data_IF_210766027107
#
_entry.id   IF_210766027107
#
_cell.length_a   1.000
_cell.length_b   1.000
_cell.length_c   1.000
_cell.angle_alpha   90.00
_cell.angle_beta   90.00
_cell.angle_gamma   90.00
#
_symmetry.space_group_name_H-M   'P 1'
#
loop_
_entity.id
_entity.type
_entity.pdbx_description
1 polymer ?
#
# COMPACT_ATOMS: atom_id res chain seq x y z
N UNK A 1 13.77 -4.21 -17.30
CA UNK A 1 13.52 -2.58 -17.16
C UNK A 1 12.18 -2.64 -16.76
N UNK A 2 11.86 -1.71 -15.61
CA UNK A 2 10.53 -0.71 -14.47
C UNK A 2 9.88 -0.40 -15.82
N UNK A 3 8.31 -1.27 -15.72
CA UNK A 3 7.45 -0.87 -16.68
C UNK A 3 6.39 0.01 -15.58
N UNK A 4 6.40 1.28 -15.66
CA UNK A 4 5.11 2.26 -15.18
C UNK A 4 3.92 2.35 -15.38
N UNK A 5 3.91 1.97 -16.99
CA UNK A 5 2.64 1.90 -17.66
C UNK A 5 1.47 1.05 -17.30
N UNK A 6 0.13 1.11 -16.67
CA UNK A 6 -0.30 -0.21 -16.21
C UNK A 6 -1.73 0.75 -15.97
N UNK A 7 -2.87 0.21 -15.52
CA UNK A 7 -4.53 0.45 -15.67
C UNK A 7 -5.47 -0.90 -14.88
N UNK A 8 -6.22 -0.04 -14.46
CA UNK A 8 -7.46 -1.03 -13.56
C UNK A 8 -6.99 -2.57 -13.79
N UNK A 9 -7.39 -2.71 -15.08
CA UNK A 9 -7.46 -4.08 -16.15
C UNK A 9 -6.23 -4.89 -15.86
N UNK A 10 -5.20 -4.23 -15.59
CA UNK A 10 -3.81 -4.92 -15.60
C UNK A 10 -3.05 -5.14 -14.23
N UNK A 11 -4.04 -4.64 -13.22
CA UNK A 11 -3.38 -4.87 -11.59
C UNK A 11 -3.59 -6.15 -11.57
N UNK A 12 -2.43 -6.30 -10.98
CA UNK A 12 -2.10 -7.55 -10.40
C UNK A 12 -1.64 -7.75 -8.94
N UNK A 13 -1.84 -6.61 -8.04
CA UNK A 13 -2.18 -6.36 -6.97
C UNK A 13 -3.15 -6.06 -6.14
N UNK A 14 -4.07 -5.17 -6.85
CA UNK A 14 -4.82 -4.15 -6.13
C UNK A 14 -6.32 -4.53 -7.33
N UNK A 15 -6.97 -4.36 -6.43
CA UNK A 15 -8.99 -4.49 -7.13
C UNK A 15 -8.85 -2.67 -7.02
N UNK A 16 -9.86 -2.23 -8.10
CA UNK A 16 -10.19 -1.23 -7.86
C UNK A 16 -11.61 -1.13 -8.28
N UNK A 17 -12.94 -0.63 -7.07
CA UNK A 17 -14.14 -0.68 -7.90
C UNK A 17 -14.67 0.13 -7.13
N UNK A 18 -15.41 1.18 -7.53
CA UNK A 18 -16.42 2.21 -7.22
C UNK A 18 -17.73 2.33 -7.33
N UNK A 19 -18.57 2.20 -6.40
CA UNK A 19 -19.45 2.17 -6.16
C UNK A 19 -20.09 3.63 -5.72
N UNK A 20 -21.41 4.14 -6.30
CA UNK A 20 -21.38 5.39 -6.48
C UNK A 20 -20.68 6.84 -6.22
N UNK A 21 -20.35 6.58 -4.89
CA UNK A 21 -19.57 8.20 -4.53
C UNK A 21 -18.01 7.26 -3.24
N UNK A 22 -18.10 6.16 -3.58
CA UNK A 22 -17.42 5.13 -2.49
C UNK A 22 -16.18 4.47 -3.73
N UNK A 23 -14.73 5.22 -3.46
CA UNK A 23 -13.99 3.86 -3.89
C UNK A 23 -13.49 2.63 -3.30
N UNK A 24 -13.18 1.44 -3.60
CA UNK A 24 -12.77 0.46 -3.16
C UNK A 24 -11.58 0.32 -3.26
N UNK A 25 -10.66 0.38 -2.72
CA UNK A 25 -8.91 -0.03 -3.35
C UNK A 25 -8.71 -1.51 -2.45
N UNK A 26 -8.88 -2.78 -2.82
CA UNK A 26 -8.68 -4.07 -2.27
C UNK A 26 -7.20 -4.89 -2.62
N UNK A 27 -6.47 -4.59 -1.86
CA UNK A 27 -4.65 -5.58 -1.27
C UNK A 27 -5.19 -6.64 -1.86
N UNK A 28 -5.13 -7.51 -3.09
CA UNK A 28 -4.57 -8.88 -3.55
C UNK A 28 -3.77 -8.93 -3.97
N UNK A 29 -2.70 -9.23 -3.35
CA UNK A 29 -1.52 -9.17 -4.09
C UNK A 29 -1.40 -10.60 -4.75
N UNK A 30 -0.80 -10.69 -5.87
CA UNK A 30 -0.82 -12.33 -6.40
C UNK A 30 0.74 -12.34 -6.19
N UNK A 31 1.10 -13.53 -5.55
CA UNK A 31 2.01 -13.99 -4.65
C UNK A 31 3.49 -14.17 -5.65
N UNK A 32 2.67 -14.76 -6.62
CA UNK A 32 4.05 -15.01 -8.34
C UNK A 32 4.14 -14.36 -9.09
N UNK A 33 3.76 -12.46 -9.05
CA UNK A 33 3.87 -11.62 -10.13
C UNK A 33 4.58 -10.52 -9.31
N UNK A 34 6.03 -11.12 -8.13
CA UNK A 34 7.35 -10.07 -8.05
C UNK A 34 7.84 -9.64 -9.18
N UNK A 35 8.08 -8.60 -9.08
CA UNK A 35 8.71 -7.71 -10.14
C UNK A 35 10.21 -8.46 -11.08
N UNK A 36 10.86 -8.71 -10.07
CA UNK A 36 12.01 -9.67 -10.55
C UNK A 36 12.16 -11.17 -9.64
N UNK A 37 12.72 -12.31 -10.27
CA UNK A 37 12.87 -13.47 -9.82
C UNK A 37 12.91 -13.96 -8.87
N UNK A 38 12.87 -14.69 -8.06
CA UNK A 38 13.98 -15.50 -6.35
C UNK A 38 12.89 -15.16 -4.97
N UNK A 39 11.95 -14.24 -5.21
CA UNK A 39 11.11 -14.34 -3.94
C UNK A 39 9.50 -14.36 -4.39
N UNK A 40 9.16 -14.31 -3.51
CA UNK A 40 7.11 -14.78 -3.83
C UNK A 40 6.45 -13.55 -2.28
N UNK A 41 5.65 -13.10 -2.74
CA UNK A 41 4.87 -11.69 -2.40
C UNK A 41 3.63 -12.18 -1.35
N UNK A 42 4.11 -12.90 -0.12
CA UNK A 42 3.04 -13.81 0.97
C UNK A 42 2.59 -12.43 1.82
N UNK A 43 1.78 -13.01 1.84
CA UNK A 43 0.94 -12.39 3.47
C UNK A 43 1.21 -10.88 2.82
N UNK A 44 0.01 -10.55 1.33
CA UNK A 44 0.48 -9.61 1.09
C UNK A 44 1.55 -7.92 1.04
N UNK A 45 3.17 -8.74 0.97
CA UNK A 45 4.20 -8.01 1.51
C UNK A 45 3.95 -7.37 -0.24
N UNK A 46 5.07 -6.30 -0.09
CA UNK A 46 5.05 -5.27 -0.83
C UNK A 46 7.01 -5.12 -1.76
N UNK A 47 6.42 -4.85 -2.88
CA UNK A 47 7.48 -4.72 -3.13
C UNK A 47 7.19 -3.24 -4.38
N UNK A 48 7.86 -2.87 -5.56
CA UNK A 48 7.59 -1.92 -6.26
C UNK A 48 6.50 -1.80 -7.22
N UNK A 49 5.88 -3.18 -8.03
CA UNK A 49 4.86 -3.39 -8.24
C UNK A 49 3.66 -3.08 -7.56
N UNK A 50 3.75 -3.74 -6.67
CA UNK A 50 2.60 -3.03 -5.92
C UNK A 50 2.55 -1.84 -5.58
N UNK A 51 3.77 -0.98 -5.46
CA UNK A 51 3.14 0.85 -5.15
C UNK A 51 2.81 1.17 -6.32
N UNK A 52 3.26 0.58 -7.75
CA UNK A 52 3.13 1.37 -8.55
C UNK A 52 1.64 1.08 -9.36
N UNK A 53 1.00 0.21 -8.70
CA UNK A 53 -0.67 -0.27 -9.20
C UNK A 53 -1.64 0.64 -8.02
N UNK A 54 -0.96 1.07 -6.94
CA UNK A 54 -1.63 1.87 -5.81
C UNK A 54 -1.53 3.17 -6.23
N UNK A 55 -0.07 4.07 -6.78
CA UNK A 55 0.23 4.86 -7.41
C UNK A 55 -0.66 5.44 -8.42
N UNK A 56 -0.86 4.44 -9.25
CA UNK A 56 -1.82 4.83 -10.96
C UNK A 56 -3.34 4.92 -10.66
N UNK A 57 -3.30 3.93 -9.64
CA UNK A 57 -4.85 4.17 -9.08
C UNK A 57 -5.35 5.47 -8.24
N UNK A 58 -4.40 6.02 -7.40
CA UNK A 58 -5.06 7.09 -6.34
C UNK A 58 -4.76 8.23 -7.87
N UNK A 59 -4.03 8.64 -8.66
CA UNK A 59 -3.84 9.30 -10.14
C UNK A 59 -5.40 9.17 -10.58
N UNK A 60 -5.72 7.87 -10.85
CA UNK A 60 -7.13 7.81 -11.36
C UNK A 60 -7.93 8.63 -10.75
N UNK A 61 -8.41 8.09 -9.52
CA UNK A 61 -9.23 8.25 -8.34
C UNK A 61 -9.28 9.91 -8.63
N UNK A 62 -8.37 10.75 -8.15
CA UNK A 62 -7.97 11.85 -8.23
C UNK A 62 -8.73 12.67 -9.83
N UNK A 63 -8.10 11.96 -10.61
CA UNK A 63 -8.49 13.07 -12.16
C UNK A 63 -9.61 12.39 -13.48
N UNK A 64 -9.45 11.20 -12.73
CA UNK A 64 -11.02 10.34 -14.01
C UNK A 64 -12.16 10.08 -13.06
N UNK A 65 -12.08 10.15 -11.78
CA UNK A 65 -13.12 9.94 -10.98
C UNK A 65 -13.50 11.27 -9.95
N UNK A 66 -13.87 11.99 -10.18
CA UNK A 66 -13.39 13.06 -9.05
C UNK A 66 -15.13 13.85 -8.63
N UNK A 67 -15.97 12.65 -8.95
CA UNK A 67 -17.64 12.67 -8.36
C UNK A 67 -17.05 11.02 -7.01
N UNK A 68 -16.15 10.82 -6.70
CA UNK A 68 -15.64 9.47 -5.32
C UNK A 68 -15.75 10.51 -4.39
N UNK A 69 -16.13 10.62 -3.49
CA UNK A 69 -15.82 11.44 -1.93
C UNK A 69 -15.15 10.65 -1.22
N UNK A 70 -14.84 8.94 -1.28
CA UNK A 70 -14.51 8.63 -0.18
C UNK A 70 -13.53 7.08 -0.66
N UNK A 71 -12.41 7.13 -0.40
CA UNK A 71 -11.35 6.15 -0.71
C UNK A 71 -11.17 5.08 0.49
N UNK A 72 -11.60 3.99 0.53
CA UNK A 72 -11.26 2.79 1.16
C UNK A 72 -10.35 1.77 1.28
N UNK A 73 -9.44 1.68 1.50
CA UNK A 73 -8.16 0.88 1.31
C UNK A 73 -7.86 -0.35 2.15
N UNK A 74 -8.50 -1.25 1.79
CA UNK A 74 -8.57 -2.71 2.48
C UNK A 74 -7.74 -3.69 2.27
N UNK A 75 -7.89 -4.94 2.24
CA UNK A 75 -7.40 -6.21 1.97
C UNK A 75 -8.44 -7.42 1.17
N UNK A 76 -8.27 -7.87 0.60
CA UNK A 76 -9.25 -9.46 0.25
C UNK A 76 -8.66 -11.09 1.15
N UNK A 77 -7.70 -10.68 1.61
CA UNK A 77 -6.96 -11.53 2.43
C UNK A 77 -7.84 -11.62 4.09
N UNK A 78 -8.13 -12.47 4.22
CA UNK A 78 -8.63 -12.94 5.92
C UNK A 78 -7.44 -12.93 6.71
N UNK A 79 -7.23 -12.02 7.95
CA UNK A 79 -6.51 -11.56 8.72
C UNK A 79 -5.36 -10.93 8.92
N UNK A 80 -5.15 -10.65 7.05
CA UNK A 80 -4.03 -9.80 7.09
C UNK A 80 -3.86 -8.47 5.72
N UNK A 81 -3.99 -7.22 6.51
CA UNK A 81 -4.04 -6.02 5.66
C UNK A 81 -2.97 -6.11 4.89
N UNK A 82 -1.82 -5.87 5.75
CA UNK A 82 -0.20 -6.36 4.94
C UNK A 82 0.35 -6.23 5.43
N UNK A 83 1.87 -7.00 5.10
CA UNK A 83 2.97 -7.60 6.24
C UNK A 83 3.82 -6.08 5.71
N UNK A 84 3.94 -5.53 4.78
CA UNK A 84 4.93 -4.59 4.31
C UNK A 84 6.01 -5.08 3.75
N UNK A 85 7.11 -4.28 3.51
CA UNK A 85 8.06 -4.47 2.34
C UNK A 85 8.64 -5.99 2.37
N UNK A 86 8.51 -6.53 1.39
CA UNK A 86 9.18 -8.16 1.20
C UNK A 86 10.41 -8.44 1.37
N UNK A 87 10.43 -8.88 2.43
CA UNK A 87 12.35 -8.45 3.40
C UNK A 87 13.43 -9.45 1.90
N UNK A 88 12.92 -10.97 1.60
CA UNK A 88 13.90 -11.25 0.12
C UNK A 88 13.71 -10.61 -0.91
N UNK A 89 12.90 -9.73 -1.16
CA UNK A 89 13.03 -8.90 -2.00
C UNK A 89 14.39 -7.57 -1.61
N UNK A 90 14.19 -7.34 -0.37
CA UNK A 90 15.54 -6.60 0.13
C UNK A 90 16.70 -6.61 0.30
N UNK A 91 16.66 -8.35 0.54
CA UNK A 91 17.47 -9.10 0.77
C UNK A 91 18.31 -8.84 -0.54
N UNK A 92 17.52 -9.42 -1.90
CA UNK A 92 18.07 -9.54 -2.88
C UNK A 92 18.53 -8.09 -3.93
N UNK A 93 17.88 -6.84 -3.66
CA UNK A 93 18.13 -5.89 -4.41
C UNK A 93 19.43 -4.69 -3.89
N UNK A 94 19.70 -4.48 -5.16
CA UNK A 94 20.79 -3.31 -5.07
C UNK A 94 20.71 -2.24 -4.20
N UNK A 95 21.59 -1.60 -3.54
CA UNK A 95 21.21 -0.22 -2.41
C UNK A 95 20.67 0.71 -3.45
N UNK A 96 20.92 0.85 -4.54
CA UNK A 96 20.19 2.07 -5.40
C UNK A 96 18.45 1.55 -5.45
N UNK A 97 18.30 0.40 -5.63
CA UNK A 97 17.00 0.03 -5.87
C UNK A 97 16.16 0.22 -4.35
N UNK A 98 16.69 -0.04 -3.93
CA UNK A 98 15.90 0.40 -2.18
C UNK A 98 15.92 1.94 -1.81
N UNK A 99 16.85 2.46 -2.19
CA UNK A 99 16.62 3.84 -1.94
C UNK A 99 15.34 4.36 -2.80
N UNK A 100 16.09 3.91 -4.45
CA UNK A 100 14.07 4.32 -5.24
C UNK A 100 12.91 3.34 -4.88
N UNK A 101 12.87 2.63 -4.06
CA UNK A 101 11.92 2.02 -3.33
C UNK A 101 11.05 2.39 -2.79
N UNK A 102 11.95 3.48 -1.46
CA UNK A 102 11.89 4.05 -0.65
C UNK A 102 11.09 5.33 -0.89
N UNK A 103 12.12 5.72 -2.21
CA UNK A 103 11.15 7.07 -2.56
C UNK A 103 10.08 7.32 -3.39
N UNK A 104 9.97 5.81 -3.88
CA UNK A 104 8.44 5.79 -4.85
C UNK A 104 7.38 5.69 -3.91
N UNK A 105 7.71 4.75 -2.96
CA UNK A 105 6.54 4.13 -2.26
C UNK A 105 6.36 5.68 -0.98
N UNK A 106 7.12 6.71 -0.82
CA UNK A 106 7.19 7.52 0.12
C UNK A 106 6.37 8.51 -0.99
N UNK A 107 6.71 8.86 -1.92
CA UNK A 107 5.55 9.65 -2.97
C UNK A 107 4.01 9.24 -2.96
N UNK A 108 4.26 8.09 -3.20
CA UNK A 108 2.92 7.25 -2.98
C UNK A 108 1.58 7.70 -1.60
N UNK A 109 2.60 7.64 -0.91
CA UNK A 109 2.06 8.15 0.61
C UNK A 109 1.62 9.69 0.39
N UNK A 110 2.70 10.40 0.00
CA UNK A 110 2.26 11.71 -0.08
C UNK A 110 0.87 12.35 -1.07
N UNK A 111 1.10 11.43 -2.48
CA UNK A 111 0.22 11.58 -2.81
C UNK A 111 -1.59 11.38 -2.68
N UNK A 112 -1.50 10.27 -1.32
CA UNK A 112 -2.72 10.23 -0.48
C UNK A 112 -2.96 11.17 0.39
N UNK A 113 -2.03 11.77 1.16
CA UNK A 113 -2.47 12.64 2.06
C UNK A 113 -2.50 13.75 1.05
N UNK A 114 -2.41 14.42 -0.50
CA UNK A 114 -2.45 15.52 -0.56
C UNK A 114 -3.70 15.65 -1.44
N UNK A 115 -4.15 14.36 -1.67
CA UNK A 115 -5.70 13.79 -2.63
C UNK A 115 -6.62 13.70 -1.43
N UNK A 116 -6.36 13.36 -0.17
CA UNK A 116 -7.29 14.11 0.90
C UNK A 116 -7.50 15.34 1.25
N UNK A 117 -6.39 16.41 1.07
CA UNK A 117 -6.33 17.58 1.51
C UNK A 117 -6.89 18.17 0.97
N UNK A 118 -7.02 17.95 -0.95
CA UNK A 118 -6.84 19.11 -2.01
C UNK A 118 -7.73 18.50 -3.18
N UNK A 119 -8.47 17.59 -3.32
CA UNK A 119 -9.08 17.02 -3.78
C UNK A 119 -10.54 16.41 -3.56
N UNK A 120 -10.95 16.53 -2.53
CA UNK A 120 -12.59 16.25 -1.75
C UNK A 120 -12.59 14.90 -1.65
N UNK A 121 -11.63 13.99 -2.08
CA UNK A 121 -11.63 12.52 -1.53
C UNK A 121 -11.14 12.14 -0.27
N UNK A 122 -11.97 12.06 0.90
CA UNK A 122 -11.58 11.08 2.44
C UNK A 122 -10.88 9.92 1.47
N UNK A 123 -9.58 9.27 2.37
CA UNK A 123 -8.83 8.38 1.97
C UNK A 123 -9.19 7.80 3.55
N UNK A 124 -9.59 6.65 3.55
CA UNK A 124 -9.67 5.80 4.93
C UNK A 124 -8.99 4.57 4.70
N UNK A 125 -8.11 4.14 5.77
CA UNK A 125 -7.96 2.43 5.88
C UNK A 125 -8.63 1.83 6.69
N UNK A 126 -9.19 0.51 6.18
CA UNK A 126 -10.54 -0.37 6.88
C UNK A 126 -9.41 -1.83 6.83
N UNK A 127 -8.67 -1.84 7.72
CA UNK A 127 -7.86 -2.67 8.20
C UNK A 127 -8.31 -4.32 8.90
N UNK A 128 -8.73 -4.98 7.83
CA UNK A 128 -9.50 -6.10 8.34
C UNK A 128 -8.45 -7.81 8.50
N UNK A 129 -7.16 -7.14 8.90
CA UNK A 129 -5.92 -8.06 9.46
C UNK A 129 -5.12 -7.31 10.35
N UNK A 130 -4.11 -8.23 10.06
CA UNK A 130 -2.84 -7.46 10.53
C UNK A 130 -2.10 -6.50 9.21
N UNK A 131 -1.68 -5.09 9.81
CA UNK A 131 -1.07 -4.23 9.37
C UNK A 131 1.01 -4.09 9.73
N UNK A 132 1.66 -4.27 9.21
CA UNK A 132 2.93 -4.02 9.32
C UNK A 132 3.79 -3.50 8.95
N UNK A 133 4.78 -2.76 9.41
CA UNK A 133 5.88 -1.82 8.76
C UNK A 133 5.34 -0.92 7.45
N UNK A 134 5.85 -1.06 6.46
CA UNK A 134 5.06 -0.53 5.36
C UNK A 134 3.77 -0.41 4.68
N UNK A 135 3.07 -1.42 5.03
CA UNK A 135 1.59 -1.89 5.49
C UNK A 135 1.07 -0.94 6.63
N UNK A 136 0.99 -1.19 7.41
CA UNK A 136 1.06 -0.25 8.63
C UNK A 136 1.10 1.34 8.39
N UNK A 137 2.25 1.69 7.75
CA UNK A 137 2.80 3.10 7.23
C UNK A 137 1.58 3.48 6.24
N UNK A 138 1.53 2.54 5.14
CA UNK A 138 0.36 2.70 3.85
C UNK A 138 -1.26 3.34 4.92
N UNK A 139 -1.45 2.44 6.07
CA UNK A 139 -2.56 3.18 6.49
C UNK A 139 -2.21 4.28 7.53
N UNK A 140 -1.44 4.84 7.31
CA UNK A 140 -1.16 6.19 8.57
C UNK A 140 -0.80 7.25 7.69
N UNK A 141 -0.87 6.89 6.14
CA UNK A 141 -1.21 7.68 5.28
C UNK A 141 -2.50 8.41 5.05
N UNK A 142 -3.37 7.65 5.67
CA UNK A 142 -5.14 7.93 5.51
C UNK A 142 -5.26 8.57 6.62
N UNK A 143 -6.13 9.57 6.67
CA UNK A 143 -6.90 10.57 7.40
C UNK A 143 -7.85 9.46 8.26
N UNK A 144 -8.49 8.17 8.52
CA UNK A 144 -8.87 7.42 9.36
C UNK A 144 -8.59 6.12 9.10
N UNK A 145 -8.29 5.33 10.24
CA UNK A 145 -7.77 3.76 10.26
C UNK A 145 -8.90 3.21 10.79
N UNK A 146 -9.22 2.22 10.81
CA UNK A 146 -10.35 1.31 11.66
C UNK A 146 -9.57 -0.40 11.08
N UNK A 147 -9.44 -0.84 12.70
CA UNK A 147 -8.96 -1.80 12.64
C UNK A 147 -10.26 -3.06 13.07
N UNK A 148 -10.13 -3.81 12.72
CA UNK A 148 -11.12 -5.26 12.98
C UNK A 148 -10.54 -5.89 14.65
N UNK A 149 -12.03 -5.80 14.76
CA UNK A 149 -11.19 -6.32 16.72
C UNK A 149 -12.04 -7.44 16.84
N UNK A 150 -10.59 -8.86 16.27
CA UNK A 150 -11.02 -9.72 15.95
C UNK A 150 -9.64 -10.55 17.46
N UNK A 151 -9.38 -9.99 18.48
CA UNK A 151 -8.62 -10.09 18.93
C UNK A 151 -7.43 -10.75 18.46
N UNK A 152 -6.68 -10.69 17.05
CA UNK A 152 -5.44 -11.12 16.90
C UNK A 152 -5.22 -10.07 16.07
N UNK A 153 -5.55 -9.05 15.04
CA UNK A 153 -5.10 -8.20 13.95
C UNK A 153 -4.46 -6.96 15.50
N UNK A 154 -3.21 -7.09 14.50
CA UNK A 154 -2.39 -5.65 15.09
C UNK A 154 -2.09 -4.50 14.22
N UNK A 155 -1.82 -3.66 14.39
CA UNK A 155 -0.70 -2.74 14.02
C UNK A 155 0.64 -2.71 14.21
N UNK A 156 1.86 -2.16 13.49
CA UNK A 156 2.92 -2.53 14.45
C UNK A 156 3.84 -2.08 12.89
N UNK A 157 5.82 -1.72 13.93
CA UNK A 157 6.58 -1.25 12.77
C UNK A 157 7.71 -1.97 13.29
N UNK A 158 7.42 -3.28 13.12
CA UNK A 158 8.25 -4.18 13.29
C UNK A 158 10.06 -4.28 13.32
N UNK A 159 10.29 -3.82 12.16
CA UNK A 159 11.81 -3.07 11.36
C UNK A 159 12.40 -2.46 12.73
N UNK A 160 11.61 -1.76 13.87
CA UNK A 160 12.51 -0.90 14.56
C UNK A 160 13.11 -1.82 15.65
N UNK A 161 12.30 -2.85 16.05
CA UNK A 161 12.46 -3.67 17.63
C UNK A 161 14.05 -4.72 16.64
N UNK A 162 13.34 -5.36 15.70
CA UNK A 162 13.86 -6.66 15.10
C UNK A 162 15.35 -6.69 14.28
N UNK A 163 15.22 -4.99 13.29
CA UNK A 163 16.14 -4.81 12.13
C UNK A 163 17.45 -3.50 12.80
N UNK A 164 16.63 -2.86 13.49
CA UNK A 164 17.30 -1.44 14.07
C UNK A 164 17.25 -0.38 12.85
N UNK A 165 16.18 -0.58 11.86
CA UNK A 165 15.73 0.37 11.33
C UNK A 165 14.54 1.07 11.33
N UNK A 166 14.93 2.37 11.01
CA UNK A 166 13.77 3.24 10.81
C UNK A 166 12.33 3.05 9.77
N UNK A 167 11.22 2.90 10.11
CA UNK A 167 10.13 3.15 8.90
C UNK A 167 10.64 3.88 7.87
N UNK A 168 10.24 3.07 6.63
CA UNK A 168 11.06 3.89 5.54
C UNK A 168 10.14 4.60 5.13
N UNK A 169 8.80 4.80 5.20
CA UNK A 169 7.68 5.89 4.74
C UNK A 169 7.28 6.60 5.72
N UNK A 170 7.35 7.17 6.85
CA UNK A 170 6.90 8.34 7.79
C UNK A 170 6.25 7.58 9.01
N UNK A 171 6.82 6.33 9.39
CA UNK A 171 5.57 5.77 10.21
C UNK A 171 5.92 5.90 12.04
N UNK A 172 7.33 6.72 12.43
CA UNK A 172 7.21 7.77 13.21
C UNK A 172 6.95 9.45 12.91
N UNK A 173 6.25 9.68 11.72
CA UNK A 173 6.34 11.24 11.95
C UNK A 173 4.57 11.33 11.64
N UNK A 174 3.88 10.17 11.28
CA UNK A 174 2.54 10.36 10.79
C UNK A 174 1.49 9.87 12.16
#
# INVERSE_FOLDING_TARGET
MINFNTSPEQYRHWELEIQDRIAFLKLAVDPDAGLHPGYTLKLNSYDLGVDIELHDAVLRLRFEHPEVGAVVLTSERDRVFCSGANIAMRGLSSHGHKVNFCKFTNETRNEIEDASQHSGQVYLSALNGTAAGGGYEMALSTEHIMLVDDSSSTVSLPEVPLLAVLPGTGGLTR
#
